data_IF_886760201910
#
_entry.id   IF_886760201910
#
_cell.length_a   1.000
_cell.length_b   1.000
_cell.length_c   1.000
_cell.angle_alpha   90.00
_cell.angle_beta   90.00
_cell.angle_gamma   90.00
#
_symmetry.space_group_name_H-M   'P 1'
#
loop_
_entity.id
_entity.type
_entity.pdbx_description
1 polymer ?
2 non-polymer ?
3 non-polymer ?
4 non-polymer ?
5 water ?
#
# COMPACT_ATOMS: atom_id res chain seq x y z
N UNK A 1 -18.49 8.16 1.16
CA UNK A 1 -19.09 7.88 -0.18
C UNK A 1 -18.54 6.58 -0.77
N UNK A 2 -18.75 5.43 -0.08
CA UNK A 2 -17.97 4.23 -0.35
C UNK A 2 -17.74 3.82 -1.82
N UNK A 3 -16.57 3.23 -2.02
CA UNK A 3 -16.33 2.19 -3.03
C UNK A 3 -16.37 0.82 -2.32
N UNK A 4 -16.61 -0.24 -3.07
CA UNK A 4 -16.63 -1.64 -2.57
C UNK A 4 -15.19 -2.15 -2.61
N UNK A 5 -14.79 -2.89 -1.60
CA UNK A 5 -13.45 -3.54 -1.50
C UNK A 5 -13.65 -5.02 -1.84
N UNK A 6 -12.72 -5.74 -2.52
CA UNK A 6 -11.49 -5.17 -3.05
C UNK A 6 -11.72 -4.23 -4.23
N UNK A 7 -10.78 -3.30 -4.38
CA UNK A 7 -10.85 -2.20 -5.37
C UNK A 7 -9.55 -2.20 -6.17
N UNK A 8 -9.67 -2.08 -7.48
CA UNK A 8 -8.51 -1.98 -8.40
C UNK A 8 -8.46 -0.55 -8.92
N UNK A 9 -7.41 0.16 -8.54
CA UNK A 9 -7.16 1.51 -9.08
C UNK A 9 -6.15 1.39 -10.20
N UNK A 10 -6.56 1.61 -11.47
CA UNK A 10 -5.61 1.69 -12.58
C UNK A 10 -4.59 2.83 -12.46
N UNK A 11 -3.33 2.54 -12.77
CA UNK A 11 -2.20 3.50 -12.81
C UNK A 11 -1.68 3.52 -14.25
N UNK A 12 -2.33 4.28 -15.17
CA UNK A 12 -2.00 4.23 -16.59
C UNK A 12 -0.56 4.69 -16.86
N UNK A 13 0.21 3.85 -17.52
CA UNK A 13 1.61 4.12 -17.84
C UNK A 13 2.50 3.94 -16.63
N UNK A 14 1.97 3.35 -15.57
CA UNK A 14 2.75 2.98 -14.38
C UNK A 14 2.93 4.16 -13.46
N UNK A 15 3.90 4.10 -12.59
CA UNK A 15 4.12 5.21 -11.64
C UNK A 15 5.39 5.94 -12.07
N UNK A 16 5.54 7.16 -11.56
CA UNK A 16 6.65 8.09 -11.88
C UNK A 16 6.93 8.89 -10.61
N UNK A 17 8.20 9.30 -10.37
CA UNK A 17 8.52 10.16 -9.24
C UNK A 17 7.62 11.41 -9.21
N UNK A 18 7.31 11.89 -8.01
CA UNK A 18 6.42 13.04 -7.69
C UNK A 18 4.95 12.66 -7.92
N UNK A 19 4.63 11.38 -8.09
CA UNK A 19 3.23 10.89 -8.09
C UNK A 19 2.80 10.57 -6.64
N UNK A 20 1.70 11.17 -6.17
CA UNK A 20 1.21 10.97 -4.78
C UNK A 20 -0.14 10.26 -4.83
N UNK A 21 -0.23 9.09 -4.20
CA UNK A 21 -1.48 8.29 -4.17
C UNK A 21 -2.07 8.44 -2.77
N UNK A 22 -3.33 8.86 -2.70
CA UNK A 22 -4.05 9.11 -1.43
C UNK A 22 -5.20 8.10 -1.31
N UNK A 23 -5.21 7.30 -0.22
CA UNK A 23 -6.31 6.37 0.16
C UNK A 23 -6.95 6.85 1.47
N UNK A 24 -8.25 7.15 1.41
CA UNK A 24 -9.09 7.49 2.59
C UNK A 24 -10.04 6.34 2.87
N UNK A 25 -10.18 5.99 4.13
CA UNK A 25 -11.23 5.07 4.56
C UNK A 25 -11.27 4.92 6.06
N UNK A 26 -11.93 3.86 6.50
CA UNK A 26 -12.14 3.57 7.93
C UNK A 26 -11.84 2.09 8.17
N UNK A 27 -11.04 1.80 9.18
CA UNK A 27 -10.79 0.38 9.53
C UNK A 27 -12.06 -0.18 10.16
N UNK A 28 -12.42 -1.40 9.77
CA UNK A 28 -13.60 -2.10 10.36
C UNK A 28 -13.28 -2.45 11.81
N UNK A 29 -14.28 -2.54 12.72
CA UNK A 29 -13.99 -2.98 14.08
C UNK A 29 -13.48 -4.42 13.98
N UNK A 30 -12.57 -4.81 14.86
CA UNK A 30 -12.01 -6.20 14.83
C UNK A 30 -11.43 -6.55 13.44
N UNK A 31 -10.76 -5.61 12.79
CA UNK A 31 -9.98 -5.84 11.54
C UNK A 31 -8.89 -6.89 11.79
N UNK A 32 -8.59 -7.70 10.78
CA UNK A 32 -7.42 -8.60 10.76
C UNK A 32 -6.29 -8.04 9.87
N UNK A 33 -6.60 -7.40 8.74
CA UNK A 33 -5.53 -7.00 7.80
C UNK A 33 -6.03 -5.95 6.83
N UNK A 34 -5.06 -5.18 6.33
CA UNK A 34 -5.17 -4.26 5.17
C UNK A 34 -4.08 -4.69 4.18
N UNK A 35 -4.31 -4.54 2.88
CA UNK A 35 -3.25 -4.76 1.88
C UNK A 35 -3.38 -3.75 0.74
N UNK A 36 -2.28 -3.06 0.46
CA UNK A 36 -2.07 -2.38 -0.83
C UNK A 36 -1.12 -3.24 -1.66
N UNK A 37 -1.49 -3.49 -2.89
CA UNK A 37 -0.67 -4.30 -3.82
C UNK A 37 -0.46 -3.49 -5.09
N UNK A 38 0.77 -2.99 -5.25
CA UNK A 38 1.18 -2.31 -6.48
C UNK A 38 1.68 -3.41 -7.42
N UNK A 39 0.94 -3.61 -8.51
CA UNK A 39 1.14 -4.80 -9.37
C UNK A 39 1.78 -4.40 -10.71
N UNK A 40 2.75 -5.20 -11.15
CA UNK A 40 3.25 -5.22 -12.54
C UNK A 40 2.84 -6.56 -13.15
N UNK A 41 1.70 -6.59 -13.85
CA UNK A 41 1.04 -7.84 -14.24
C UNK A 41 0.80 -8.71 -13.02
N UNK A 42 1.31 -9.93 -13.01
CA UNK A 42 1.12 -10.86 -11.87
C UNK A 42 2.14 -10.54 -10.77
N UNK A 43 3.24 -9.84 -11.05
CA UNK A 43 4.23 -9.56 -9.97
C UNK A 43 3.67 -8.48 -9.06
N UNK A 44 4.07 -8.49 -7.79
CA UNK A 44 3.68 -7.42 -6.83
C UNK A 44 4.96 -6.63 -6.54
N UNK A 45 5.08 -5.43 -7.11
CA UNK A 45 6.25 -4.54 -6.95
C UNK A 45 6.41 -4.16 -5.48
N UNK A 46 5.29 -3.81 -4.86
CA UNK A 46 5.26 -3.32 -3.47
C UNK A 46 3.96 -3.79 -2.85
N UNK A 47 4.11 -4.64 -1.84
CA UNK A 47 3.04 -5.15 -0.95
C UNK A 47 3.19 -4.46 0.40
N UNK A 48 2.16 -3.73 0.79
CA UNK A 48 2.07 -3.01 2.09
C UNK A 48 0.93 -3.64 2.90
N UNK A 49 1.28 -4.34 3.98
CA UNK A 49 0.36 -5.29 4.67
C UNK A 49 0.39 -5.07 6.18
N UNK A 50 -0.41 -4.12 6.73
CA UNK A 50 -0.71 -4.08 8.15
C UNK A 50 -1.49 -5.31 8.62
N UNK A 51 -0.91 -6.01 9.59
CA UNK A 51 -1.52 -7.20 10.23
C UNK A 51 -1.84 -6.80 11.67
N UNK A 52 -3.11 -6.92 12.07
CA UNK A 52 -3.63 -6.52 13.41
C UNK A 52 -3.46 -7.65 14.41
N UNK A 53 -3.17 -8.88 13.98
CA UNK A 53 -2.93 -10.00 14.94
C UNK A 53 -1.92 -10.96 14.31
N UNK A 54 -0.65 -10.65 14.43
CA UNK A 54 0.42 -11.59 14.06
C UNK A 54 1.10 -12.02 15.36
N UNK A 55 0.78 -13.21 15.83
CA UNK A 55 1.21 -13.69 17.16
C UNK A 55 0.85 -12.62 18.21
N UNK A 56 -0.37 -12.06 18.15
CA UNK A 56 -0.95 -11.11 19.16
C UNK A 56 -0.20 -9.77 19.19
N UNK A 57 0.43 -9.39 18.09
CA UNK A 57 1.11 -8.09 17.94
C UNK A 57 0.60 -7.44 16.66
N UNK A 58 0.66 -6.12 16.59
CA UNK A 58 0.35 -5.36 15.36
C UNK A 58 1.67 -5.06 14.63
N UNK A 59 1.77 -5.44 13.36
CA UNK A 59 3.02 -5.24 12.58
C UNK A 59 2.67 -4.92 11.12
N UNK A 60 3.48 -4.07 10.52
CA UNK A 60 3.42 -3.79 9.06
C UNK A 60 4.51 -4.61 8.38
N UNK A 61 4.09 -5.39 7.40
CA UNK A 61 4.94 -6.24 6.54
C UNK A 61 4.96 -5.62 5.15
N UNK A 62 6.15 -5.36 4.62
CA UNK A 62 6.38 -4.95 3.21
C UNK A 62 7.21 -6.00 2.49
N UNK A 63 6.83 -6.26 1.25
CA UNK A 63 7.52 -7.28 0.43
C UNK A 63 7.21 -7.08 -1.05
N UNK A 64 7.83 -7.92 -1.86
CA UNK A 64 7.78 -7.94 -3.34
C UNK A 64 7.58 -9.40 -3.76
N UNK A 65 6.65 -9.65 -4.67
CA UNK A 65 6.39 -11.00 -5.23
C UNK A 65 6.82 -11.03 -6.70
N UNK A 66 7.82 -11.86 -7.03
CA UNK A 66 8.38 -12.03 -8.39
C UNK A 66 8.18 -13.49 -8.82
N UNK A 67 7.49 -13.72 -9.92
CA UNK A 67 7.29 -15.08 -10.47
C UNK A 67 6.61 -15.96 -9.43
N UNK A 68 5.68 -15.37 -8.69
CA UNK A 68 4.85 -16.02 -7.64
C UNK A 68 5.67 -16.39 -6.41
N UNK A 69 6.87 -15.86 -6.23
CA UNK A 69 7.70 -16.10 -5.02
C UNK A 69 7.87 -14.78 -4.25
N UNK A 70 7.45 -14.76 -2.99
CA UNK A 70 7.67 -13.64 -2.05
C UNK A 70 9.18 -13.53 -1.74
N UNK A 71 9.72 -12.30 -1.63
CA UNK A 71 11.13 -12.02 -1.30
C UNK A 71 11.33 -11.83 0.20
N UNK A 72 12.39 -11.12 0.60
CA UNK A 72 12.73 -10.84 2.02
C UNK A 72 11.78 -9.75 2.55
N UNK A 73 11.07 -10.01 3.66
CA UNK A 73 10.11 -9.05 4.26
C UNK A 73 10.89 -7.94 4.96
N UNK A 74 10.43 -6.71 4.81
CA UNK A 74 10.83 -5.56 5.68
C UNK A 74 9.66 -5.28 6.63
N UNK A 75 9.88 -5.38 7.94
CA UNK A 75 8.83 -5.21 8.98
C UNK A 75 9.04 -3.92 9.79
N UNK A 76 7.94 -3.39 10.29
CA UNK A 76 7.83 -2.12 11.03
C UNK A 76 6.82 -2.37 12.16
N UNK A 77 7.24 -2.23 13.43
CA UNK A 77 6.41 -2.28 14.66
C UNK A 77 5.55 -1.02 14.84
N UNK A 78 5.98 0.12 14.31
CA UNK A 78 5.22 1.41 14.37
C UNK A 78 3.90 1.18 13.63
N UNK A 79 2.77 1.26 14.31
CA UNK A 79 1.48 0.81 13.78
C UNK A 79 0.43 1.88 14.03
N UNK A 80 0.19 2.78 13.06
CA UNK A 80 -0.67 3.93 13.32
C UNK A 80 -2.16 3.72 13.00
N UNK A 81 -2.59 2.54 12.61
CA UNK A 81 -4.01 2.23 12.36
C UNK A 81 -4.64 1.77 13.69
N UNK A 82 -5.95 1.93 13.79
CA UNK A 82 -6.75 1.47 14.94
C UNK A 82 -8.06 0.96 14.40
N UNK A 83 -8.55 -0.17 14.92
CA UNK A 83 -9.87 -0.73 14.54
C UNK A 83 -10.96 0.30 14.80
N UNK A 84 -11.83 0.49 13.83
CA UNK A 84 -12.99 1.40 13.90
C UNK A 84 -12.64 2.84 13.50
N UNK A 85 -11.37 3.19 13.24
CA UNK A 85 -10.98 4.62 13.06
C UNK A 85 -10.66 4.97 11.61
N UNK A 86 -11.04 6.20 11.19
CA UNK A 86 -10.70 6.71 9.87
C UNK A 86 -9.17 6.85 9.70
N UNK A 87 -8.67 6.61 8.48
CA UNK A 87 -7.24 6.78 8.14
C UNK A 87 -7.10 7.47 6.78
N UNK A 88 -5.91 8.00 6.55
CA UNK A 88 -5.41 8.50 5.25
C UNK A 88 -4.04 7.85 5.07
N UNK A 89 -3.91 7.04 4.02
CA UNK A 89 -2.59 6.54 3.55
C UNK A 89 -2.20 7.33 2.32
N UNK A 90 -1.02 7.92 2.38
CA UNK A 90 -0.36 8.57 1.23
C UNK A 90 0.88 7.79 0.83
N UNK A 91 0.92 7.36 -0.43
CA UNK A 91 2.13 6.75 -1.05
C UNK A 91 2.72 7.76 -2.02
N UNK A 92 3.94 8.18 -1.73
CA UNK A 92 4.66 9.13 -2.60
C UNK A 92 5.74 8.33 -3.32
N UNK A 93 5.69 8.37 -4.64
CA UNK A 93 6.67 7.67 -5.51
C UNK A 93 7.85 8.61 -5.66
N UNK A 94 9.01 8.19 -5.17
CA UNK A 94 10.27 8.97 -5.32
C UNK A 94 11.23 8.19 -6.21
N UNK A 95 12.34 8.79 -6.67
CA UNK A 95 13.16 8.11 -7.68
C UNK A 95 13.72 6.75 -7.22
N UNK A 96 14.02 6.58 -5.94
CA UNK A 96 14.69 5.34 -5.46
C UNK A 96 13.79 4.52 -4.53
N UNK A 97 12.64 5.08 -4.11
CA UNK A 97 11.78 4.41 -3.10
C UNK A 97 10.33 4.87 -3.20
N UNK A 98 9.47 4.04 -2.64
CA UNK A 98 8.12 4.43 -2.19
C UNK A 98 8.27 5.02 -0.80
N UNK A 99 7.69 6.20 -0.57
CA UNK A 99 7.57 6.78 0.80
C UNK A 99 6.12 6.64 1.26
N UNK A 100 5.89 6.08 2.43
CA UNK A 100 4.49 5.99 2.96
C UNK A 100 4.32 6.89 4.17
N UNK A 101 3.24 7.65 4.17
CA UNK A 101 2.79 8.42 5.34
C UNK A 101 1.32 8.06 5.65
N UNK A 102 1.01 7.88 6.93
CA UNK A 102 -0.35 7.63 7.48
C UNK A 102 -0.72 8.80 8.40
N UNK A 103 -1.90 9.38 8.18
CA UNK A 103 -2.46 10.48 9.01
C UNK A 103 -1.40 11.60 9.10
N UNK A 104 -0.74 11.91 7.97
CA UNK A 104 0.23 13.03 7.79
C UNK A 104 1.51 12.83 8.59
N UNK A 105 1.79 11.62 9.05
CA UNK A 105 3.08 11.29 9.69
C UNK A 105 3.83 10.28 8.83
N UNK A 106 5.13 10.51 8.64
CA UNK A 106 6.02 9.59 7.90
C UNK A 106 5.99 8.25 8.62
N UNK A 107 5.91 7.17 7.85
CA UNK A 107 5.86 5.80 8.42
C UNK A 107 7.10 5.03 7.98
N UNK A 108 7.34 4.91 6.68
CA UNK A 108 8.43 4.03 6.15
C UNK A 108 8.75 4.42 4.71
N UNK A 109 9.93 4.00 4.25
CA UNK A 109 10.28 4.00 2.82
C UNK A 109 10.60 2.55 2.43
N UNK A 110 10.44 2.24 1.16
CA UNK A 110 10.64 0.90 0.55
C UNK A 110 11.36 1.14 -0.78
N UNK A 111 12.63 0.78 -0.80
CA UNK A 111 13.53 0.92 -1.96
C UNK A 111 12.93 0.11 -3.11
N UNK A 112 12.97 0.63 -4.35
CA UNK A 112 12.42 -0.04 -5.56
C UNK A 112 13.21 -1.32 -5.86
N UNK A 113 12.56 -2.49 -5.76
CA UNK A 113 13.13 -3.79 -6.19
C UNK A 113 12.74 -4.05 -7.65
N UNK A 114 11.54 -3.65 -8.04
CA UNK A 114 11.09 -3.65 -9.45
C UNK A 114 11.53 -2.33 -10.05
N UNK A 115 12.27 -2.38 -11.16
CA UNK A 115 12.92 -1.17 -11.75
C UNK A 115 12.00 -0.54 -12.81
N UNK A 116 11.06 -1.29 -13.37
CA UNK A 116 10.19 -0.75 -14.45
C UNK A 116 8.96 -0.11 -13.80
N UNK A 117 9.13 1.09 -13.23
CA UNK A 117 8.02 1.85 -12.60
C UNK A 117 6.93 2.07 -13.65
N UNK A 118 7.28 2.19 -14.93
CA UNK A 118 6.30 2.52 -16.02
C UNK A 118 5.42 1.30 -16.31
N UNK A 119 5.67 0.13 -15.66
CA UNK A 119 4.87 -1.10 -15.87
C UNK A 119 4.07 -1.47 -14.61
N UNK A 120 4.20 -0.71 -13.52
CA UNK A 120 3.41 -0.88 -12.27
C UNK A 120 2.08 -0.15 -12.49
N UNK A 121 1.11 -0.81 -13.12
CA UNK A 121 -0.06 -0.16 -13.76
C UNK A 121 -1.36 -0.48 -13.01
N UNK A 122 -1.28 -1.12 -11.85
CA UNK A 122 -2.52 -1.44 -11.08
C UNK A 122 -2.23 -1.33 -9.59
N UNK A 123 -3.13 -0.71 -8.81
CA UNK A 123 -3.07 -0.76 -7.33
C UNK A 123 -4.32 -1.47 -6.82
N UNK A 124 -4.07 -2.62 -6.20
CA UNK A 124 -5.10 -3.42 -5.53
C UNK A 124 -5.20 -2.99 -4.08
N UNK A 125 -6.40 -2.64 -3.66
CA UNK A 125 -6.71 -2.23 -2.26
C UNK A 125 -7.64 -3.29 -1.69
N UNK A 126 -7.24 -3.99 -0.62
CA UNK A 126 -8.07 -5.05 -0.01
C UNK A 126 -7.95 -5.06 1.52
N UNK A 127 -8.76 -5.89 2.16
CA UNK A 127 -8.73 -6.12 3.61
C UNK A 127 -9.93 -5.52 4.32
N UNK A 128 -9.81 -5.34 5.62
CA UNK A 128 -10.93 -5.04 6.54
C UNK A 128 -11.14 -3.51 6.64
N UNK A 129 -11.54 -2.86 5.55
CA UNK A 129 -11.78 -1.40 5.53
C UNK A 129 -13.07 -1.08 4.77
N UNK A 130 -13.66 0.06 5.09
CA UNK A 130 -14.62 0.80 4.24
C UNK A 130 -13.77 1.79 3.44
N UNK A 131 -13.87 1.79 2.11
CA UNK A 131 -13.07 2.70 1.26
C UNK A 131 -13.93 3.90 0.90
N UNK A 132 -13.44 5.09 1.21
CA UNK A 132 -14.09 6.40 0.94
C UNK A 132 -13.59 6.86 -0.42
N UNK A 133 -12.27 6.86 -0.63
CA UNK A 133 -11.63 7.56 -1.77
C UNK A 133 -10.27 6.90 -2.07
N UNK A 134 -9.91 6.76 -3.35
CA UNK A 134 -8.55 6.39 -3.80
C UNK A 134 -8.25 7.20 -5.06
N UNK A 135 -7.23 8.05 -5.04
CA UNK A 135 -6.87 8.92 -6.17
C UNK A 135 -5.38 9.23 -6.12
N UNK A 136 -4.91 9.89 -7.17
CA UNK A 136 -3.50 10.30 -7.29
C UNK A 136 -3.49 11.69 -7.92
N UNK A 137 -2.38 12.37 -7.75
CA UNK A 137 -2.06 13.66 -8.39
C UNK A 137 -0.53 13.69 -8.55
N UNK A 138 -0.01 14.68 -9.26
CA UNK A 138 1.44 14.98 -9.32
C UNK A 138 1.71 16.13 -8.37
N UNK A 139 2.76 16.05 -7.56
CA UNK A 139 3.13 17.16 -6.63
C UNK A 139 4.22 18.01 -7.31
X LIG B 1 2.47 -14.34 3.05
X LIG B 1 1.08 -13.77 2.83
X LIG B 1 1.12 -12.77 1.69
X LIG B 1 2.12 -11.65 1.96
X LIG B 1 3.47 -12.25 2.24
X LIG B 1 4.42 -11.18 2.69
X LIG B 1 0.22 -14.81 2.45
X LIG B 1 -0.21 -12.23 1.47
X LIG B 1 1.69 -10.81 3.07
X LIG B 1 3.36 -13.21 3.31
X LIG B 1 5.76 -11.70 2.73
X LIG B 1 2.54 -15.53 4.41
X LIG B 1 1.46 -14.78 6.07
X LIG B 1 -0.16 -15.47 5.83
X LIG B 1 -0.94 -14.44 6.35
X LIG B 1 -2.38 -14.72 6.25
X LIG B 1 -3.05 -13.56 7.00
X LIG B 1 -2.07 -12.52 7.19
X LIG B 1 -2.76 -16.16 6.80
X LIG B 1 -3.83 -16.12 7.76
X LIG B 1 -1.57 -16.84 7.49
X LIG B 1 -1.26 -16.16 8.74
X LIG B 1 -0.33 -16.82 6.58
X LIG B 1 -0.45 -17.89 5.64
X LIG C 1 -10.24 1.22 19.86
X LIG D 1 11.97 -4.72 -13.41
#
# INVERSE_FOLDING_TARGET
GPLIVPYNLPLPGGVVPRMLITILGTVKPNANRIALDFQRGNDVAFHFNPRFNENNRRVIVCNTKLDNNWGREERQSVFPFESGKPFKIQVLVEPDHFKVAVNDAHLLQYNHRVKKLNEISKLGISGDIDLTSASYTMI
4IW C1 C2 C3 C4 C5 C6 O2 O3 O4 O5 O6 SE1 SE2 CAO OAP CAQ CAW OAX CAR OAV CAS OAU CAN OAT
MG MG
CL CL
#
